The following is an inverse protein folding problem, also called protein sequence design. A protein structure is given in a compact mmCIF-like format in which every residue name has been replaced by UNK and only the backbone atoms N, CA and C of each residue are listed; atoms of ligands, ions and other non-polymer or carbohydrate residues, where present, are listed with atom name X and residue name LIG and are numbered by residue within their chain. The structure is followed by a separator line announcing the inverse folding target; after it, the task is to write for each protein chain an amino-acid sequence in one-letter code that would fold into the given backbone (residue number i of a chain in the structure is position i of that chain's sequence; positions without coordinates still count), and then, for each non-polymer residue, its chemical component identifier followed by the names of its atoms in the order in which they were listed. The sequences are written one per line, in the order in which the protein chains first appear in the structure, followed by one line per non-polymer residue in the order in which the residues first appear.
data_IF_479193934437
#
_entry.id   IF_479193934437
#
_cell.length_a   1.000
_cell.length_b   1.000
_cell.length_c   1.000
_cell.angle_alpha   90.00
_cell.angle_beta   90.00
_cell.angle_gamma   90.00
#
_symmetry.space_group_name_H-M   'P 1'
#
loop_
_entity.id
_entity.type
_entity.pdbx_description
1 polymer ?
#
# COMPACT_ATOMS: atom_id res chain seq x y z
N UNK A 1 3.75 -30.45 -12.34
CA UNK A 1 4.38 -29.22 -12.36
C UNK A 1 5.37 -29.06 -10.98
N UNK A 2 6.25 -28.87 -10.13
CA UNK A 2 7.05 -28.69 -9.09
C UNK A 2 5.82 -27.50 -8.61
N UNK A 3 5.47 -27.33 -7.20
CA UNK A 3 5.14 -26.42 -6.58
C UNK A 3 6.25 -25.54 -5.88
N UNK A 4 5.98 -24.49 -6.89
CA UNK A 4 7.14 -23.39 -6.92
C UNK A 4 7.17 -23.07 -5.40
N UNK A 5 8.24 -22.63 -4.98
CA UNK A 5 7.68 -22.19 -2.97
C UNK A 5 6.94 -21.05 -3.31
N UNK A 6 5.72 -20.63 -2.05
CA UNK A 6 4.77 -19.80 -2.00
C UNK A 6 5.47 -18.96 -1.69
N UNK A 7 5.39 -17.32 -2.38
CA UNK A 7 6.08 -16.20 -1.88
C UNK A 7 5.10 -15.37 -1.22
N UNK A 8 5.19 -14.31 -0.01
CA UNK A 8 4.28 -13.30 0.41
C UNK A 8 4.91 -12.32 -0.23
N UNK A 9 4.08 -11.37 -0.10
CA UNK A 9 4.82 -9.70 -0.79
C UNK A 9 3.19 -9.30 0.27
N UNK A 10 4.68 -7.84 0.67
CA UNK A 10 3.55 -6.72 1.36
C UNK A 10 3.44 -5.81 0.31
N UNK A 11 1.99 -5.33 0.36
CA UNK A 11 1.77 -4.43 -0.73
C UNK A 11 1.61 -2.93 0.20
N UNK A 12 2.49 -2.15 -0.72
CA UNK A 12 1.84 -0.80 -0.36
C UNK A 12 0.78 0.00 -0.62
N UNK A 13 0.47 0.42 0.18
CA UNK A 13 -1.16 1.57 -0.60
C UNK A 13 -0.98 1.64 -1.85
N UNK A 14 -0.37 2.45 -2.69
CA UNK A 14 -0.06 3.14 -3.79
C UNK A 14 -0.11 1.81 -5.09
N UNK A 15 0.25 0.76 -4.40
CA UNK A 15 0.64 -0.29 -5.84
C UNK A 15 -1.36 -0.65 -5.74
N UNK A 16 -2.42 -1.41 -4.72
CA UNK A 16 -3.51 -1.58 -4.43
C UNK A 16 -4.08 -0.21 -5.69
N UNK A 17 -4.11 1.05 -4.68
CA UNK A 17 -5.03 2.20 -5.80
C UNK A 17 -4.70 1.66 -7.34
N UNK A 18 -3.26 1.83 -7.47
CA UNK A 18 -2.86 1.23 -9.35
C UNK A 18 -4.08 0.59 -9.61
N UNK A 19 -4.04 -0.62 -9.15
CA UNK A 19 -4.51 -1.65 -9.46
C UNK A 19 -6.46 -1.93 -9.08
N UNK A 20 -7.00 -0.95 -8.45
CA UNK A 20 -8.59 -0.86 -7.88
C UNK A 20 -8.64 0.30 -9.21
N UNK A 21 -8.24 1.68 -9.15
CA UNK A 21 -8.65 2.88 -10.31
C UNK A 21 -7.90 2.78 -11.74
N UNK A 22 -7.23 1.32 -11.70
CA UNK A 22 -6.47 1.03 -12.96
C UNK A 22 -6.00 1.68 -13.65
N UNK A 23 -5.24 2.61 -12.90
CA UNK A 23 -3.75 4.06 -13.62
C UNK A 23 -2.92 2.90 -13.93
N UNK A 24 -2.63 1.67 -13.25
CA UNK A 24 -1.41 1.34 -13.99
C UNK A 24 -1.67 -0.37 -14.39
N UNK A 25 -1.53 -0.34 -15.72
CA UNK A 25 -1.47 -1.90 -16.17
C UNK A 25 -0.80 -2.57 -15.78
N UNK A 26 0.57 -2.61 -14.75
CA UNK A 26 1.56 -3.60 -14.60
C UNK A 26 1.18 -4.05 -13.43
N UNK A 27 1.00 -2.50 -12.86
CA UNK A 27 -0.22 -3.27 -11.61
C UNK A 27 -1.10 -4.40 -11.28
N UNK A 28 -1.76 -4.45 -12.01
CA UNK A 28 -2.62 -5.11 -12.84
C UNK A 28 -2.75 -6.71 -13.16
N UNK A 29 -1.28 -6.20 -13.80
CA UNK A 29 -0.75 -7.61 -14.04
C UNK A 29 0.01 -7.97 -13.60
N UNK A 30 0.52 -7.82 -12.27
CA UNK A 30 1.78 -7.85 -11.46
C UNK A 30 0.37 -8.86 -10.52
N UNK A 31 -0.36 -8.14 -10.02
CA UNK A 31 -1.43 -8.37 -8.58
C UNK A 31 -2.36 -9.65 -8.89
N UNK A 32 -2.39 -9.80 -10.42
CA UNK A 32 -3.35 -11.14 -11.17
C UNK A 32 -2.76 -12.48 -11.10
N UNK A 33 -1.32 -12.08 -11.71
CA UNK A 33 -0.16 -13.03 -11.60
C UNK A 33 0.31 -13.44 -10.27
N UNK A 34 -0.17 -12.88 -9.43
CA UNK A 34 0.75 -13.09 -7.91
C UNK A 34 -0.76 -14.35 -7.27
N UNK A 35 -1.84 -13.39 -8.08
CA UNK A 35 -2.88 -14.65 -7.11
C UNK A 35 -3.05 -15.62 -8.36
N UNK A 36 -3.29 -15.73 -9.29
CA UNK A 36 -2.91 -16.94 -10.26
C UNK A 36 -1.96 -17.93 -9.75
N UNK A 37 -1.30 -17.35 -9.00
CA UNK A 37 0.22 -18.61 -8.46
C UNK A 37 -0.22 -18.95 -7.14
N UNK A 38 -1.30 -18.42 -6.22
CA UNK A 38 -2.03 -18.55 -5.23
C UNK A 38 -0.44 -18.43 -4.58
N UNK A 39 0.26 -17.10 -4.39
CA UNK A 39 0.82 -16.71 -3.58
C UNK A 39 0.33 -15.57 -2.43
N UNK A 40 0.64 -15.46 -1.60
CA UNK A 40 0.05 -13.89 -0.92
C UNK A 40 0.60 -12.75 -0.90
N UNK A 41 -0.40 -11.82 -0.58
CA UNK A 41 0.23 -10.68 -0.46
C UNK A 41 -0.37 -10.51 0.99
N UNK A 42 0.08 -9.36 2.09
CA UNK A 42 0.28 -9.30 2.62
C UNK A 42 0.21 -7.26 3.18
N UNK A 43 -0.34 -6.66 4.16
CA UNK A 43 -0.56 -5.11 4.49
C UNK A 43 -0.84 -4.81 5.82
N UNK A 44 -0.60 -3.62 6.23
CA UNK A 44 -0.88 -3.03 7.66
C UNK A 44 -2.44 -2.85 7.89
N UNK A 45 -2.63 -2.62 8.89
CA UNK A 45 -4.25 -2.17 9.18
C UNK A 45 -4.01 -0.52 8.60
N UNK A 46 -2.71 -0.16 8.21
CA UNK A 46 -2.96 1.37 8.07
C UNK A 46 -3.25 1.30 6.31
N UNK A 47 -3.42 0.09 5.88
CA UNK A 47 -3.54 0.21 4.24
C UNK A 47 -5.22 0.37 4.30
N UNK A 48 -5.76 0.16 5.25
CA UNK A 48 -7.10 -0.21 4.86
C UNK A 48 -7.76 1.49 5.14
N UNK A 49 -7.21 1.97 6.15
CA UNK A 49 -7.34 3.89 6.63
C UNK A 49 -7.00 4.37 5.61
N UNK A 50 -5.56 4.25 4.69
CA UNK A 50 -5.55 4.77 3.14
C UNK A 50 -6.43 5.08 2.33
N UNK A 51 -6.58 3.84 2.00
CA UNK A 51 -7.67 3.21 1.03
C UNK A 51 -9.30 3.89 1.72
N UNK A 52 -9.43 4.40 2.54
CA UNK A 52 -10.80 5.04 3.30
C UNK A 52 -10.46 5.99 3.13
N UNK A 53 -9.21 6.68 3.27
CA UNK A 53 -8.99 8.12 2.76
C UNK A 53 -9.22 8.45 1.46
N UNK A 54 -8.35 8.02 0.71
CA UNK A 54 -8.71 8.39 -0.68
C UNK A 54 -9.85 7.98 -1.00
N UNK A 55 -10.55 6.83 -0.78
CA UNK A 55 -11.92 7.31 -1.31
C UNK A 55 -13.27 8.52 -0.29
N UNK A 56 -12.90 8.69 0.59
CA UNK A 56 -12.92 10.30 1.10
C UNK A 56 -13.45 11.14 0.64
N UNK A 57 -11.63 11.45 -0.15
CA UNK A 57 -11.65 12.26 -1.13
C UNK A 57 -12.00 12.24 -2.30
N UNK A 58 -11.88 11.46 -2.66
CA UNK A 58 -12.44 11.05 -4.28
C UNK A 58 -13.79 11.35 -4.18
N UNK A 59 -14.79 11.34 -3.24
CA UNK A 59 -16.14 11.81 -3.11
C UNK A 59 -16.32 13.22 -2.98
N UNK A 60 -15.53 13.80 -2.20
CA UNK A 60 -15.07 15.26 -1.89
C UNK A 60 -15.14 15.77 -3.26
N UNK A 61 -14.20 15.32 -3.33
CA UNK A 61 -13.76 16.20 -5.05
C UNK A 61 -14.75 15.88 -5.98
N UNK A 62 -15.53 15.19 -6.35
CA UNK A 62 -16.78 14.89 -7.24
C UNK A 62 -17.61 15.77 -6.74
N UNK A 63 -18.27 15.53 -5.07
CA UNK A 63 -19.12 16.35 -4.98
C UNK A 63 -19.14 17.79 -5.32
N UNK A 64 -17.79 18.75 -5.07
CA UNK A 64 -17.50 20.19 -5.14
C UNK A 64 -17.11 20.68 -6.38
N UNK A 65 -16.66 19.37 -7.13
CA UNK A 65 -16.62 19.63 -8.56
C UNK A 65 -18.03 19.89 -9.29
N UNK A 66 -18.43 19.05 -8.97
CA UNK A 66 -19.57 18.22 -10.10
C UNK A 66 -20.97 18.89 -9.35
N UNK A 67 -21.55 19.02 -8.21
CA UNK A 67 -22.72 19.39 -7.48
C UNK A 67 -22.44 20.77 -7.19
N UNK A 68 -21.51 21.74 -6.45
CA UNK A 68 -21.30 22.56 -5.86
C UNK A 68 -20.40 23.93 -6.81
N UNK A 69 -19.86 23.23 -8.00
CA UNK A 69 -18.87 24.03 -9.28
C UNK A 69 -18.50 24.55 -8.39
N UNK A 70 -17.52 24.13 -8.06
CA UNK A 70 -16.26 25.08 -7.00
C UNK A 70 -15.04 24.56 -7.67
N UNK A 71 -14.09 25.90 -7.99
CA UNK A 71 -13.10 25.55 -8.68
C UNK A 71 -11.90 24.98 -8.31
N UNK A 72 -11.15 24.06 -9.22
CA UNK A 72 -9.98 23.20 -8.33
C UNK A 72 -9.07 23.53 -7.42
N UNK A 73 -8.63 25.30 -7.48
CA UNK A 73 -7.86 25.94 -6.50
C UNK A 73 -8.49 26.01 -4.87
N UNK A 74 -10.34 25.91 -5.41
CA UNK A 74 -10.67 26.12 -3.97
C UNK A 74 -10.72 24.22 -3.06
N UNK A 75 -10.89 23.17 -4.41
CA UNK A 75 -11.01 21.94 -3.70
C UNK A 75 -10.19 21.42 -2.78
N UNK A 76 -9.18 21.77 -3.72
CA UNK A 76 -7.55 21.03 -3.47
C UNK A 76 -7.14 21.94 -2.20
N UNK A 77 -7.48 23.27 -1.62
CA UNK A 77 -7.30 23.92 -0.42
C UNK A 77 -7.90 23.08 0.78
N UNK A 78 -9.24 23.15 0.37
CA UNK A 78 -10.41 22.32 1.46
C UNK A 78 -10.56 20.85 1.88
N UNK A 79 -9.79 20.21 0.65
CA UNK A 79 -9.41 18.68 0.70
C UNK A 79 -9.29 18.25 2.15
N UNK A 80 -8.72 18.51 2.60
CA UNK A 80 -8.23 17.84 4.15
C UNK A 80 -9.40 17.93 4.98
N UNK A 81 -10.30 19.23 4.92
CA UNK A 81 -11.32 18.93 5.82
C UNK A 81 -12.47 17.50 5.26
N UNK A 82 -12.40 17.01 4.73
CA UNK A 82 -13.09 15.86 4.13
C UNK A 82 -14.64 16.05 4.52
N UNK A 83 -15.14 17.04 4.30
CA UNK A 83 -17.12 17.03 4.43
C UNK A 83 -17.55 16.66 4.01
N UNK A 84 -18.19 15.17 4.20
CA UNK A 84 -18.90 14.23 3.45
C UNK A 84 -20.02 14.18 4.04
N UNK A 85 -20.98 13.52 3.55
CA UNK A 85 -22.44 13.76 3.99
C UNK A 85 -22.60 12.45 4.88
N UNK A 86 -23.44 11.71 5.62
CA UNK A 86 -23.73 10.60 6.05
C UNK A 86 -23.47 9.42 5.62
N UNK A 87 -24.67 9.37 4.49
CA UNK A 87 -24.48 8.55 3.13
C UNK A 87 -22.92 8.13 2.36
N UNK A 88 -22.44 9.33 2.82
CA UNK A 88 -20.89 8.89 1.66
C UNK A 88 -20.25 8.03 2.27
N UNK A 89 -20.06 7.87 4.13
CA UNK A 89 -19.44 6.77 5.09
C UNK A 89 -19.87 5.47 3.73
N UNK A 90 -20.81 4.73 3.64
CA UNK A 90 -21.61 3.58 3.26
C UNK A 90 -21.04 3.16 2.34
N UNK A 91 -20.76 4.39 1.33
CA UNK A 91 -20.32 4.25 0.01
C UNK A 91 -18.51 3.98 0.07
N UNK A 92 -17.89 4.38 1.33
CA UNK A 92 -16.65 4.34 1.37
C UNK A 92 -16.42 2.82 2.24
N UNK A 93 -17.37 2.44 2.56
CA UNK A 93 -17.42 0.63 3.30
C UNK A 93 -17.70 0.03 2.46
N UNK A 94 -18.40 0.09 0.85
CA UNK A 94 -19.11 -0.69 0.23
C UNK A 94 -18.10 -1.08 -0.95
N UNK A 95 -17.61 0.04 -1.03
CA UNK A 95 -16.26 -0.02 -1.98
C UNK A 95 -15.27 -0.82 -1.63
N UNK A 96 -14.49 -0.41 -0.34
CA UNK A 96 -13.53 -1.45 0.61
C UNK A 96 -14.15 -2.65 0.09
N UNK A 97 -15.62 -3.23 0.74
CA UNK A 97 -15.85 -4.59 0.48
C UNK A 97 -15.78 -5.38 -0.37
N UNK A 98 -15.96 -3.95 -2.05
CA UNK A 98 -15.84 -4.96 -2.85
C UNK A 98 -14.54 -5.09 -3.44
N UNK A 99 -13.64 -4.21 -3.05
CA UNK A 99 -12.27 -4.45 -3.44
C UNK A 99 -11.36 -5.91 -2.40
N UNK A 100 -12.15 -6.12 -1.17
CA UNK A 100 -11.70 -6.82 -0.34
C UNK A 100 -12.27 -8.75 -1.46
N UNK A 101 -13.82 -8.09 -1.69
CA UNK A 101 -14.27 -9.49 -2.48
C UNK A 101 -13.72 -9.88 -3.73
N UNK A 102 -13.07 -8.70 -4.29
CA UNK A 102 -12.07 -9.20 -6.45
C UNK A 102 -10.59 -9.66 -5.54
N UNK A 103 -10.63 -9.24 -4.26
CA UNK A 103 -8.81 -8.72 -3.83
C UNK A 103 -8.48 -9.63 -2.84
N UNK A 104 -8.90 -11.38 -2.84
CA UNK A 104 -9.28 -12.03 -1.14
C UNK A 104 -7.90 -12.47 -0.99
N UNK A 105 -6.77 -12.32 -1.78
CA UNK A 105 -5.26 -13.03 -1.36
C UNK A 105 -4.64 -11.83 -0.47
N UNK A 106 -5.02 -10.71 0.00
CA UNK A 106 -4.74 -9.52 0.99
C UNK A 106 -5.09 -9.88 2.01
N UNK A 107 -3.72 -10.26 3.13
CA UNK A 107 -4.01 -10.54 4.15
C UNK A 107 -3.86 -8.98 4.98
N UNK A 108 -4.79 -8.72 5.75
CA UNK A 108 -4.20 -7.53 6.54
C UNK A 108 -3.69 -8.19 7.88
N UNK A 109 -2.64 -7.75 8.53
CA UNK A 109 -1.52 -7.64 9.83
C UNK A 109 -1.66 -6.66 10.53
N UNK A 110 -1.58 -6.96 11.62
CA UNK A 110 -1.08 -5.67 12.55
C UNK A 110 -0.18 -6.19 13.26
N UNK A 111 0.83 -5.54 12.77
CA UNK A 111 2.43 -5.94 13.02
C UNK A 111 3.11 -4.85 14.02
N UNK A 112 2.62 -3.22 14.38
CA UNK A 112 2.98 -2.53 15.43
C UNK A 112 2.11 -2.97 16.72
N UNK A 113 2.51 -3.92 17.41
CA UNK A 113 1.77 -4.84 18.50
C UNK A 113 2.07 -3.93 20.06
N UNK A 114 3.43 -3.29 20.00
CA UNK A 114 4.25 -3.07 20.94
C UNK A 114 4.59 -1.58 21.46
N UNK A 115 4.52 -1.58 22.43
CA UNK A 115 5.26 0.10 22.45
C UNK A 115 6.48 0.51 21.61
N UNK A 116 7.58 -0.99 21.59
CA UNK A 116 9.16 -0.76 21.25
C UNK A 116 8.97 -0.85 19.76
N UNK A 117 7.59 -1.56 18.88
CA UNK A 117 7.38 -1.61 17.29
C UNK A 117 7.00 0.29 16.95
N UNK A 118 6.22 0.71 17.67
CA UNK A 118 6.06 1.96 17.62
C UNK A 118 6.91 3.25 17.75
N UNK A 119 7.77 3.01 18.66
CA UNK A 119 9.04 3.70 18.89
C UNK A 119 10.13 3.28 17.50
N UNK A 120 10.38 2.03 17.05
CA UNK A 120 10.76 1.99 15.98
C UNK A 120 10.25 3.17 14.49
N UNK A 121 8.71 2.94 14.58
CA UNK A 121 8.38 3.67 13.78
C UNK A 121 8.65 5.17 13.89
N UNK A 122 7.99 5.72 14.95
CA UNK A 122 8.82 6.94 15.13
C UNK A 122 10.28 7.38 15.19
N UNK A 123 11.04 6.61 15.03
CA UNK A 123 12.72 6.96 15.31
C UNK A 123 12.93 6.71 13.57
N UNK A 124 12.10 5.93 12.42
CA UNK A 124 12.08 5.79 11.63
C UNK A 124 11.87 7.61 11.06
N UNK A 125 10.41 7.89 11.15
CA UNK A 125 9.78 8.92 10.78
C UNK A 125 10.65 10.38 11.27
N UNK A 126 11.75 10.03 12.35
CA UNK A 126 12.26 11.11 13.06
C UNK A 126 13.81 11.37 12.01
N UNK A 127 14.28 10.21 11.48
CA UNK A 127 15.75 9.71 10.84
C UNK A 127 15.35 10.27 9.34
N UNK A 128 14.41 10.15 8.79
CA UNK A 128 14.32 9.84 7.23
C UNK A 128 13.05 11.20 6.62
N UNK A 129 13.10 11.32 5.44
CA UNK A 129 12.00 11.82 4.98
C UNK A 129 10.81 11.40 4.46
N UNK A 130 10.38 10.30 5.45
CA UNK A 130 9.21 9.77 4.87
C UNK A 130 7.93 10.43 5.57
N UNK A 131 7.14 10.51 5.37
CA UNK A 131 5.79 10.99 6.24
C UNK A 131 5.54 9.78 6.97
N UNK A 132 4.15 10.67 7.84
CA UNK A 132 4.15 9.10 8.97
C UNK A 132 3.65 7.83 8.30
N UNK A 133 2.61 8.00 7.30
CA UNK A 133 2.17 6.49 7.25
C UNK A 133 2.80 5.89 5.76
N UNK A 134 4.33 6.79 5.76
CA UNK A 134 5.28 5.72 4.88
C UNK A 134 6.13 4.94 6.02
N UNK A 135 6.25 5.67 6.96
CA UNK A 135 7.21 5.20 7.72
C UNK A 135 6.54 4.26 9.06
N UNK A 136 4.81 4.21 8.96
CA UNK A 136 4.25 2.79 9.11
C UNK A 136 4.38 2.27 8.44
N UNK A 137 4.08 2.21 6.81
CA UNK A 137 4.23 0.75 6.13
C UNK A 137 5.95 0.32 6.07
N UNK A 138 7.13 1.37 5.99
CA UNK A 138 8.08 0.84 6.18
C UNK A 138 8.16 -0.58 7.21
N UNK A 139 7.63 0.42 8.79
CA UNK A 139 8.27 -0.30 9.79
C UNK A 139 7.23 -1.73 10.23
N UNK A 140 6.26 -1.94 9.30
CA UNK A 140 4.98 -3.42 9.26
C UNK A 140 5.92 -3.99 8.54
N UNK A 141 6.41 -3.53 7.24
CA UNK A 141 6.91 -4.60 6.09
C UNK A 141 8.24 -4.84 6.61
N UNK A 142 8.76 -4.19 7.41
CA UNK A 142 10.50 -4.76 8.26
C UNK A 142 10.30 -5.55 9.34
N UNK A 143 9.05 -5.50 10.25
CA UNK A 143 8.14 -6.28 11.06
C UNK A 143 8.36 -7.57 10.80
N UNK A 144 7.04 -7.16 9.80
CA UNK A 144 6.78 -8.88 8.73
C UNK A 144 8.09 -9.11 8.12
N UNK A 145 8.86 -9.18 7.89
CA UNK A 145 10.10 -9.79 7.63
C UNK A 145 10.93 -10.43 8.32
N UNK A 146 10.99 -9.39 9.19
CA UNK A 146 11.93 -10.12 10.78
C UNK A 146 10.78 -11.24 11.30
N UNK A 147 9.79 -11.52 11.17
CA UNK A 147 8.63 -12.12 11.59
C UNK A 147 8.57 -13.30 10.95
N UNK A 148 9.33 -13.31 9.07
CA UNK A 148 9.16 -14.28 8.53
C UNK A 148 7.77 -14.34 7.65
N UNK A 149 6.94 -13.44 8.03
CA UNK A 149 6.03 -13.39 7.28
C UNK A 149 6.06 -13.11 5.73
N UNK A 150 7.10 -12.09 5.13
CA UNK A 150 7.15 -11.70 3.86
C UNK A 150 9.08 -11.37 3.86
N UNK A 151 8.96 -11.67 2.20
CA UNK A 151 10.73 -10.84 2.06
C UNK A 151 10.58 -10.13 0.78
N UNK A 152 9.97 -9.72 0.54
CA UNK A 152 9.49 -8.50 -0.80
C UNK A 152 8.01 -7.27 -0.32
N UNK A 153 8.88 -5.98 -0.45
CA UNK A 153 7.37 -5.23 -0.32
C UNK A 153 7.52 -4.61 -1.50
N UNK A 154 6.27 -4.23 -2.50
CA UNK A 154 6.28 -3.53 -3.26
C UNK A 154 5.45 -2.20 -3.34
N UNK A 155 6.12 -1.38 -3.92
CA UNK A 155 5.76 0.19 -3.76
C UNK A 155 6.27 0.52 -5.01
N UNK A 156 5.46 1.66 -5.81
CA UNK A 156 5.65 2.62 -6.79
C UNK A 156 6.45 4.04 -6.46
N UNK A 157 6.15 3.84 -5.36
CA UNK A 157 6.47 5.42 -4.91
C UNK A 157 8.11 5.51 -4.61
N UNK A 158 8.40 6.15 -5.66
CA UNK A 158 10.25 6.42 -5.75
C UNK A 158 10.82 7.32 -4.47
N UNK A 159 10.40 8.01 -4.05
CA UNK A 159 10.83 8.52 -2.96
C UNK A 159 10.66 7.75 -2.00
N UNK A 160 9.69 7.20 -1.27
CA UNK A 160 9.51 6.43 -0.80
C UNK A 160 10.81 4.94 -0.86
N UNK A 161 10.96 4.46 -1.99
CA UNK A 161 12.09 3.28 -2.00
C UNK A 161 13.50 3.88 -2.06
N UNK A 162 13.95 5.12 -2.33
CA UNK A 162 15.30 5.80 -1.92
C UNK A 162 15.55 5.69 0.14
N UNK A 163 14.61 6.07 0.31
CA UNK A 163 14.47 6.55 1.46
C UNK A 163 14.51 4.83 2.61
N UNK A 164 13.30 4.30 2.77
CA UNK A 164 13.05 3.24 2.73
C UNK A 164 14.36 2.35 2.89
N UNK A 165 15.05 2.22 1.39
CA UNK A 165 16.50 1.63 1.14
C UNK A 165 17.94 1.61 2.26
N UNK A 166 18.27 3.54 2.46
CA UNK A 166 18.90 3.87 3.06
C UNK A 166 18.37 3.25 4.75
N UNK A 167 17.30 2.64 5.04
CA UNK A 167 16.87 2.45 6.50
C UNK A 167 17.07 1.45 6.52
N UNK A 168 16.91 0.37 5.76
CA UNK A 168 17.05 -0.55 5.70
C UNK A 168 18.30 -1.54 5.30
N UNK A 169 19.75 -0.58 4.73
CA UNK A 169 20.93 -0.44 4.90
C UNK A 169 21.85 -0.17 6.48
N UNK A 170 20.94 0.81 7.25
CA UNK A 170 21.39 1.33 8.25
C UNK A 170 20.88 0.17 9.24
N UNK A 171 19.97 -0.41 9.30
CA UNK A 171 19.04 -1.34 10.14
C UNK A 171 19.94 -2.58 9.68
N UNK A 172 21.15 -2.96 9.64
CA UNK A 172 21.34 -4.10 8.87
C UNK A 172 20.06 -5.30 7.82
N UNK A 173 18.94 -4.71 7.63
CA UNK A 173 18.00 -5.35 7.21
C UNK A 173 17.59 -5.59 5.59
N UNK A 174 18.49 -4.86 4.68
CA UNK A 174 18.71 -5.19 3.40
C UNK A 174 18.37 -6.89 2.69
N UNK A 175 19.33 -7.50 3.74
CA UNK A 175 19.36 -8.82 3.54
C UNK A 175 17.37 -9.64 3.81
N UNK A 176 17.24 -9.32 4.83
CA UNK A 176 15.39 -9.62 5.14
C UNK A 176 14.52 -9.22 4.03
N UNK A 177 14.72 -7.94 3.89
CA UNK A 177 13.31 -7.12 2.94
C UNK A 177 14.03 -6.52 2.11
N UNK A 178 13.15 -7.22 0.76
CA UNK A 178 13.78 -6.64 -0.68
C UNK A 178 12.72 -5.34 -1.20
N UNK A 179 12.89 -4.09 -1.56
CA UNK A 179 11.84 -3.24 -2.01
C UNK A 179 11.88 -3.40 -3.06
N UNK A 180 11.03 -3.43 -4.28
CA UNK A 180 11.25 -3.84 -5.49
C UNK A 180 9.94 -2.59 -6.04
N UNK A 181 10.02 -2.39 -7.16
CA UNK A 181 8.70 -1.63 -8.37
C UNK A 181 7.90 -2.50 -8.50
N UNK A 182 7.05 -2.68 -9.07
CA UNK A 182 5.93 -3.21 -9.69
C UNK A 182 6.38 -3.76 -11.05
N UNK A 183 6.98 -3.41 -12.13
CA UNK A 183 8.07 -3.27 -13.33
C UNK A 183 9.25 -4.12 -12.58
N UNK A 184 10.38 -4.07 -11.68
CA UNK A 184 11.36 -5.14 -11.09
C UNK A 184 10.23 -6.23 -10.93
N UNK A 185 9.00 -6.35 -9.91
CA UNK A 185 8.83 -7.92 -9.67
C UNK A 185 7.99 -8.35 -11.18
N UNK A 186 7.53 -7.79 -11.97
CA UNK A 186 7.18 -8.45 -13.15
C UNK A 186 8.66 -8.97 -14.49
N UNK A 187 9.48 -7.99 -13.98
CA UNK A 187 10.84 -8.34 -14.65
C UNK A 187 11.27 -9.73 -13.71
N UNK A 188 11.36 -9.93 -12.48
CA UNK A 188 12.24 -10.71 -12.26
C UNK A 188 11.26 -12.23 -11.87
N UNK A 189 10.18 -12.08 -11.77
CA UNK A 189 9.26 -13.10 -11.42
C UNK A 189 7.77 -13.87 -12.78
N UNK A 190 8.07 -12.83 -13.86
CA UNK A 190 6.93 -13.28 -14.61
C UNK A 190 7.33 -12.73 -15.83
N UNK A 191 8.67 -12.66 -16.42
CA UNK A 191 9.39 -12.15 -17.67
C UNK A 191 9.54 -13.53 -18.55
N UNK A 192 9.94 -15.32 -17.51
CA UNK A 192 9.58 -15.94 -18.66
C UNK A 192 8.23 -16.51 -18.57
N UNK A 193 7.41 -15.95 -19.55
CA UNK A 193 5.93 -16.47 -20.18
C UNK A 193 5.63 -15.51 -20.99
N UNK A 194 5.92 -14.93 -21.23
CA UNK A 194 4.72 -14.48 -22.81
C UNK A 194 5.35 -14.68 -23.88
#
# INVERSE_FOLDING_TARGET
MPKGKSRTFYIDTNVALDYITARNREAIVVLNKIKERGWKCISSSFFAMELADYKKESLFVIEKAMEKKWEMRKIMREIHKKDLRRGDFDKVLDWFDDFRKEYKNIELFDFLKTNDDWQVAQSISFQSNLNAPDALHLTSAMLGAIGGYCQIMITQDKHFLEEARRILNVNKLAGKLKLMTVSEVKKKFFSKGF
#
